data_IF_733938375530
#
_entry.id   IF_733938375530
#
_cell.length_a   1.000
_cell.length_b   1.000
_cell.length_c   1.000
_cell.angle_alpha   90.00
_cell.angle_beta   90.00
_cell.angle_gamma   90.00
#
_symmetry.space_group_name_H-M   'P 1'
#
loop_
_entity.id
_entity.type
_entity.pdbx_description
1 polymer ?
#
# COMPACT_ATOMS: atom_id res chain seq x y z
N UNK A 1 -6.69 2.53 -33.57
CA UNK A 1 -7.96 3.06 -33.05
C UNK A 1 -7.85 4.16 -32.07
N UNK A 2 -8.23 5.54 -32.36
CA UNK A 2 -7.88 6.98 -31.71
C UNK A 2 -9.11 6.79 -30.39
N UNK A 3 -8.99 6.05 -29.02
CA UNK A 3 -9.46 6.57 -28.14
C UNK A 3 -9.58 7.91 -27.76
N UNK A 4 -10.85 8.24 -27.64
CA UNK A 4 -10.49 9.53 -26.88
C UNK A 4 -9.62 10.41 -26.36
N UNK A 5 -8.49 10.44 -26.06
CA UNK A 5 -7.32 10.72 -25.49
C UNK A 5 -7.32 9.82 -24.43
N UNK A 6 -8.22 10.12 -23.26
CA UNK A 6 -7.68 10.14 -21.74
C UNK A 6 -9.23 10.25 -20.94
N UNK A 7 -10.52 10.56 -21.39
CA UNK A 7 -11.84 10.23 -20.96
C UNK A 7 -12.06 8.95 -20.84
N UNK A 8 -11.90 8.57 -22.36
CA UNK A 8 -12.51 6.83 -22.32
C UNK A 8 -11.77 6.06 -21.67
N UNK A 9 -10.54 6.23 -21.36
CA UNK A 9 -9.17 5.49 -20.23
C UNK A 9 -9.57 5.77 -18.48
N UNK A 10 -10.58 7.00 -18.67
CA UNK A 10 -10.71 7.46 -17.36
C UNK A 10 -12.26 6.10 -17.06
N UNK A 11 -12.68 6.26 -17.96
CA UNK A 11 -14.39 5.28 -17.89
C UNK A 11 -13.93 4.29 -17.70
N UNK A 12 -13.32 3.55 -18.76
CA UNK A 12 -12.85 2.37 -18.66
C UNK A 12 -12.23 1.65 -17.29
N UNK A 13 -11.65 2.54 -16.59
CA UNK A 13 -10.79 2.39 -15.54
C UNK A 13 -11.40 2.49 -14.42
N UNK A 14 -12.76 3.36 -14.41
CA UNK A 14 -14.19 3.48 -13.34
C UNK A 14 -15.11 1.70 -14.05
N UNK A 15 -15.13 1.35 -14.82
CA UNK A 15 -15.90 0.61 -15.38
C UNK A 15 -15.26 -0.86 -14.54
N UNK A 16 -13.45 -0.88 -14.81
CA UNK A 16 -13.05 -1.78 -14.06
C UNK A 16 -12.73 -1.95 -12.63
N UNK A 17 -12.65 -0.99 -11.85
CA UNK A 17 -12.29 -1.02 -10.37
C UNK A 17 -13.35 -1.41 -9.82
N UNK A 18 -14.93 -1.66 -9.58
CA UNK A 18 -15.34 -2.59 -8.40
C UNK A 18 -14.92 -3.68 -8.93
N UNK A 19 -14.39 -4.45 -9.70
CA UNK A 19 -14.33 -5.75 -10.71
C UNK A 19 -12.65 -5.61 -9.84
N UNK A 20 -11.77 -5.01 -9.33
CA UNK A 20 -10.49 -5.41 -9.08
C UNK A 20 -10.70 -5.52 -7.28
N UNK A 21 -11.87 -5.23 -6.75
CA UNK A 21 -12.48 -5.83 -5.15
C UNK A 21 -11.20 -5.98 -4.33
N UNK A 22 -10.66 -4.49 -4.20
CA UNK A 22 -9.21 -4.06 -3.42
C UNK A 22 -9.67 -2.77 -3.02
N UNK A 23 -10.58 -2.38 -3.44
CA UNK A 23 -10.95 -0.86 -3.02
C UNK A 23 -10.80 -0.22 -1.75
N UNK A 24 -10.99 -1.27 -0.49
CA UNK A 24 -10.49 -0.82 0.85
C UNK A 24 -8.83 -0.33 0.88
N UNK A 25 -8.18 -1.27 0.35
CA UNK A 25 -6.49 -1.53 0.20
C UNK A 25 -6.26 0.43 -0.69
N UNK A 26 -6.87 0.87 -1.33
CA UNK A 26 -6.74 1.82 -2.17
C UNK A 26 -6.70 3.10 -1.00
N UNK A 27 -7.87 2.98 -0.27
CA UNK A 27 -8.70 3.93 0.42
C UNK A 27 -7.49 4.23 1.34
N UNK A 28 -6.81 3.07 1.85
CA UNK A 28 -6.43 3.37 3.37
C UNK A 28 -5.08 3.61 3.16
N UNK A 29 -4.39 3.46 2.12
CA UNK A 29 -2.70 3.72 1.34
C UNK A 29 -3.41 5.18 1.00
N UNK A 30 -4.12 6.07 1.03
CA UNK A 30 -4.58 7.29 0.32
C UNK A 30 -3.87 8.68 1.14
N UNK A 31 -3.92 8.65 2.48
CA UNK A 31 -3.15 9.20 3.71
C UNK A 31 -1.42 9.51 3.07
N UNK A 32 -1.36 8.35 2.34
CA UNK A 32 0.43 8.14 2.64
C UNK A 32 0.55 7.95 0.80
N UNK A 33 -0.01 8.54 -0.08
CA UNK A 33 0.41 9.30 -1.18
C UNK A 33 1.20 10.42 -1.47
N UNK A 34 1.22 10.75 -0.34
CA UNK A 34 1.50 12.81 -0.39
C UNK A 34 3.38 12.23 -0.87
N UNK A 35 3.37 13.55 -1.55
CA UNK A 35 4.94 13.16 -2.11
C UNK A 35 6.36 13.62 -1.45
N UNK A 36 5.50 14.55 -0.17
CA UNK A 36 6.51 14.96 0.89
C UNK A 36 6.32 13.88 1.83
N UNK A 37 6.13 12.99 1.98
CA UNK A 37 6.33 11.85 2.81
C UNK A 37 7.75 11.01 2.21
N UNK A 38 8.54 10.74 3.27
CA UNK A 38 9.75 10.35 2.56
C UNK A 38 9.35 8.64 3.24
N UNK A 39 10.29 7.75 2.60
CA UNK A 39 10.33 6.57 2.91
C UNK A 39 11.54 6.30 3.77
N UNK A 40 11.22 5.33 4.39
CA UNK A 40 12.50 4.80 5.20
C UNK A 40 13.49 4.68 4.78
N UNK A 41 14.90 5.13 5.05
CA UNK A 41 16.62 5.22 3.83
C UNK A 41 17.34 4.88 5.03
N UNK A 42 17.91 4.01 5.14
CA UNK A 42 19.49 3.41 5.83
C UNK A 42 20.61 4.36 6.16
N UNK A 43 20.61 4.44 7.35
CA UNK A 43 21.02 5.96 7.81
C UNK A 43 20.09 7.13 7.54
N UNK A 44 19.19 7.25 7.99
CA UNK A 44 18.17 8.74 8.43
C UNK A 44 18.05 8.59 10.10
N UNK A 45 18.45 10.18 10.46
CA UNK A 45 18.75 10.03 11.71
C UNK A 45 16.93 9.43 12.82
N UNK A 46 17.14 8.62 13.93
CA UNK A 46 16.16 8.40 14.71
C UNK A 46 15.21 8.87 15.09
N UNK A 47 13.82 8.28 14.55
CA UNK A 47 12.10 9.02 14.88
C UNK A 47 12.34 8.57 16.47
N UNK A 48 12.95 8.01 17.24
CA UNK A 48 12.96 7.52 18.72
C UNK A 48 13.41 8.39 19.30
N UNK A 49 14.96 8.45 19.20
CA UNK A 49 15.56 9.75 19.55
C UNK A 49 14.85 10.68 19.21
N UNK A 50 14.63 11.12 18.02
CA UNK A 50 13.93 12.50 18.00
C UNK A 50 12.86 12.96 18.49
N UNK A 51 12.08 11.69 18.52
CA UNK A 51 10.57 12.04 19.27
C UNK A 51 10.87 12.64 20.72
N UNK A 52 11.58 11.76 20.98
CA UNK A 52 12.21 11.51 22.72
C UNK A 52 12.74 13.15 22.82
N UNK A 53 13.42 13.63 21.96
CA UNK A 53 14.00 14.67 22.43
C UNK A 53 13.26 15.76 22.31
N UNK A 54 12.22 15.68 21.08
CA UNK A 54 11.14 16.71 20.75
C UNK A 54 10.31 16.32 22.18
N UNK A 55 9.68 15.13 22.76
CA UNK A 55 9.31 15.69 24.20
C UNK A 55 9.70 15.81 25.24
N UNK A 56 11.10 16.17 25.19
CA UNK A 56 11.75 16.79 26.31
C UNK A 56 12.18 15.53 27.60
N UNK A 57 11.83 14.33 27.01
CA UNK A 57 12.35 13.48 27.41
C UNK A 57 13.34 12.24 28.05
N UNK A 58 14.08 12.21 29.07
CA UNK A 58 15.21 11.47 28.77
C UNK A 58 14.92 9.78 28.57
N UNK A 59 16.01 9.56 28.40
CA UNK A 59 16.09 7.99 27.77
C UNK A 59 15.65 7.20 28.64
N UNK A 60 16.31 7.61 30.23
CA UNK A 60 15.60 6.42 31.29
C UNK A 60 14.42 6.79 31.71
N UNK A 61 13.85 8.41 31.60
CA UNK A 61 12.07 8.40 31.53
C UNK A 61 10.95 7.24 30.55
N UNK A 62 12.11 7.32 29.57
CA UNK A 62 10.88 6.56 28.52
C UNK A 62 11.42 4.76 29.01
N UNK A 63 12.15 4.42 29.35
CA UNK A 63 12.92 3.00 29.75
C UNK A 63 12.02 2.44 30.89
N UNK A 64 11.81 3.45 31.73
CA UNK A 64 11.37 3.34 33.29
C UNK A 64 9.56 3.38 33.11
N UNK A 65 8.96 3.84 31.88
CA UNK A 65 7.39 3.64 31.16
C UNK A 65 7.58 2.16 30.68
N UNK A 66 8.71 1.69 30.27
CA UNK A 66 8.79 0.55 29.74
C UNK A 66 8.75 -0.73 30.23
N UNK A 67 9.43 -0.22 31.53
CA UNK A 67 9.83 -1.53 32.39
C UNK A 67 10.71 -2.31 32.03
N UNK A 68 12.09 -0.88 31.45
CA UNK A 68 13.37 -2.25 30.95
C UNK A 68 14.22 -0.78 31.65
N UNK A 69 15.77 -1.31 31.91
CA UNK A 69 16.85 -0.61 31.76
C UNK A 69 17.42 0.89 30.87
N UNK A 70 17.64 2.19 30.88
CA UNK A 70 18.02 2.62 30.39
C UNK A 70 19.17 1.84 28.76
N UNK A 71 19.46 1.13 29.44
CA UNK A 71 20.64 0.35 28.41
C UNK A 71 19.96 -0.29 27.49
N UNK A 72 18.83 -1.28 27.42
CA UNK A 72 18.14 -1.53 26.55
C UNK A 72 17.66 -0.75 25.82
N UNK A 73 17.05 0.67 26.39
CA UNK A 73 16.40 1.92 25.56
C UNK A 73 17.12 2.06 24.77
N UNK A 74 18.45 2.63 25.38
CA UNK A 74 19.60 3.15 24.19
C UNK A 74 19.85 1.79 23.31
N UNK A 75 19.52 0.77 23.72
CA UNK A 75 19.85 0.20 22.08
C UNK A 75 18.79 -0.05 21.16
N UNK A 76 17.15 0.00 21.91
CA UNK A 76 16.58 0.55 20.79
C UNK A 76 16.37 1.30 19.73
N UNK A 77 17.17 2.72 20.38
CA UNK A 77 17.15 4.01 19.05
C UNK A 77 18.54 3.62 18.53
N UNK A 78 19.25 2.81 18.61
CA UNK A 78 20.33 2.29 17.75
C UNK A 78 20.18 1.15 16.71
N UNK A 79 19.38 0.08 17.15
CA UNK A 79 18.87 -0.79 16.78
C UNK A 79 17.64 0.10 15.44
N UNK A 80 16.96 0.97 15.77
CA UNK A 80 16.27 1.66 14.73
C UNK A 80 17.06 2.43 13.65
N UNK A 81 18.20 2.77 13.97
CA UNK A 81 19.15 3.64 13.38
C UNK A 81 19.52 2.72 12.14
N UNK A 82 19.96 1.41 12.54
CA UNK A 82 20.65 0.08 12.07
C UNK A 82 19.50 -0.57 11.07
N UNK A 83 18.20 -0.29 11.32
CA UNK A 83 17.16 -0.70 11.03
C UNK A 83 16.95 -2.25 10.95
N UNK A 84 17.13 -2.69 12.78
CA UNK A 84 17.32 -4.09 13.20
C UNK A 84 15.91 -4.03 14.06
N UNK A 85 15.07 -2.92 14.16
CA UNK A 85 14.16 -3.14 15.24
C UNK A 85 12.87 -3.49 14.65
N UNK A 86 12.54 -4.17 15.67
CA UNK A 86 11.01 -4.79 14.86
C UNK A 86 9.92 -3.97 15.09
N UNK A 87 8.91 -3.87 13.96
CA UNK A 87 7.79 -2.93 14.60
C UNK A 87 7.62 -3.12 15.90
N UNK A 88 7.07 -4.39 16.46
CA UNK A 88 6.63 -4.37 17.68
C UNK A 88 7.28 -3.30 18.93
N UNK A 89 8.81 -3.66 18.68
CA UNK A 89 9.35 -3.45 19.91
C UNK A 89 9.58 -1.19 19.40
N UNK A 90 9.40 -0.99 18.27
CA UNK A 90 9.26 0.34 17.96
C UNK A 90 7.97 1.00 18.28
N UNK A 91 6.83 0.32 18.14
CA UNK A 91 5.24 0.73 18.68
C UNK A 91 5.40 0.89 20.11
N UNK A 92 5.79 -0.35 20.79
CA UNK A 92 6.33 -0.18 22.40
C UNK A 92 6.96 1.07 22.82
N UNK A 93 7.65 1.69 22.10
CA UNK A 93 8.55 3.00 22.37
C UNK A 93 8.10 3.92 22.50
N UNK A 94 7.18 3.62 20.95
CA UNK A 94 6.25 4.98 20.75
C UNK A 94 5.08 4.90 21.97
N UNK A 95 4.61 4.24 22.24
CA UNK A 95 3.32 3.97 23.23
C UNK A 95 4.12 4.28 24.62
N UNK A 96 5.18 4.41 25.05
CA UNK A 96 5.80 4.55 26.26
C UNK A 96 5.97 6.28 26.06
N UNK A 97 6.11 6.83 24.77
CA UNK A 97 5.94 8.56 24.78
C UNK A 97 4.72 8.90 24.52
N UNK A 98 4.03 8.32 25.01
CA UNK A 98 2.29 9.10 24.34
C UNK A 98 2.22 9.04 23.12
N UNK A 99 3.09 8.22 22.07
CA UNK A 99 2.66 8.45 20.78
C UNK A 99 2.57 7.22 19.79
N UNK A 100 2.17 7.25 18.87
CA UNK A 100 1.56 6.05 17.71
C UNK A 100 2.87 5.86 16.75
N UNK A 101 3.10 4.19 16.45
CA UNK A 101 3.52 4.44 15.60
C UNK A 101 2.86 3.79 14.21
N UNK A 102 3.04 4.81 12.93
CA UNK A 102 2.19 4.70 12.20
C UNK A 102 2.83 4.69 10.70
N UNK A 103 2.31 3.44 10.48
CA UNK A 103 3.40 2.84 9.31
C UNK A 103 2.57 1.69 8.04
N UNK A 104 2.90 2.02 6.48
CA UNK A 104 2.33 1.50 5.43
C UNK A 104 3.20 1.30 4.65
N UNK A 105 2.67 0.53 3.51
CA UNK A 105 3.33 -0.07 2.22
C UNK A 105 2.56 0.94 1.23
N UNK A 106 3.33 1.42 0.76
CA UNK A 106 2.87 2.14 -0.83
C UNK A 106 3.90 1.91 -2.30
N UNK A 107 3.24 1.85 -2.94
CA UNK A 107 3.63 1.74 -4.35
C UNK A 107 4.82 2.98 -4.47
N UNK A 108 6.32 2.93 -5.26
CA UNK A 108 7.00 3.78 -5.54
C UNK A 108 6.46 5.04 -6.63
N UNK A 109 5.55 4.49 -7.00
CA UNK A 109 4.45 5.61 -7.85
C UNK A 109 3.90 6.70 -7.33
N UNK A 110 3.52 6.50 -6.52
CA UNK A 110 2.94 7.58 -5.09
C UNK A 110 1.05 7.49 -5.73
N UNK A 111 0.80 6.38 -6.53
CA UNK A 111 -0.25 5.86 -6.59
C UNK A 111 -0.58 5.02 -6.05
N UNK A 112 -1.98 4.39 -5.96
CA UNK A 112 -2.94 3.92 -5.66
C UNK A 112 -2.61 2.22 -6.50
N UNK A 113 -2.85 1.03 -5.46
CA UNK A 113 -2.46 -0.30 -6.28
C UNK A 113 -3.25 -0.64 -6.96
N UNK A 114 -4.61 -0.41 -7.04
CA UNK A 114 -5.47 -0.04 -8.41
C UNK A 114 -4.77 0.44 -9.99
N UNK A 115 -4.25 1.32 -9.48
CA UNK A 115 -3.68 2.11 -10.75
C UNK A 115 -2.14 1.09 -10.96
N UNK A 116 -1.82 1.29 -10.26
CA UNK A 116 -0.20 0.10 -10.87
C UNK A 116 -0.81 -1.09 -11.23
N UNK A 117 -1.97 -2.04 -10.97
CA UNK A 117 -2.72 -2.60 -11.97
C UNK A 117 -2.98 -2.24 -13.35
N UNK A 118 -3.93 -1.26 -13.23
CA UNK A 118 -4.49 -0.60 -14.47
C UNK A 118 -3.69 -0.33 -14.97
N UNK A 119 -2.45 0.42 -14.86
CA UNK A 119 -1.45 0.31 -16.03
C UNK A 119 -0.78 -0.51 -16.68
N UNK A 120 -0.91 -1.93 -16.03
CA UNK A 120 -0.38 -3.02 -16.66
C UNK A 120 -1.01 -3.56 -17.40
N UNK A 121 -2.39 -3.54 -17.08
CA UNK A 121 -3.74 -4.46 -17.48
C UNK A 121 -3.87 -3.58 -19.03
N UNK A 122 -3.87 -2.23 -19.04
CA UNK A 122 -4.26 -1.09 -20.14
C UNK A 122 -2.66 -1.16 -21.26
N UNK A 123 -1.63 -1.47 -20.95
CA UNK A 123 -0.40 -1.46 -21.91
C UNK A 123 -0.85 -3.08 -22.72
N UNK A 124 -1.32 -4.00 -22.44
CA UNK A 124 -1.81 -5.32 -23.13
C UNK A 124 -3.30 -4.97 -23.85
N UNK A 125 -4.40 -4.59 -22.84
CA UNK A 125 -5.79 -4.27 -23.36
C UNK A 125 -5.87 -3.63 -24.48
N UNK A 126 -5.06 -2.68 -24.77
CA UNK A 126 -5.34 -1.46 -25.73
C UNK A 126 -5.29 -2.07 -26.88
N UNK A 127 -3.82 -2.88 -26.94
CA UNK A 127 -3.50 -3.56 -28.35
C UNK A 127 -4.70 -4.79 -28.87
N UNK A 128 -5.66 -5.48 -27.79
CA UNK A 128 -6.09 -6.63 -28.06
C UNK A 128 -7.16 -6.56 -29.59
N UNK A 129 -7.19 -7.87 -30.16
CA UNK A 129 -7.77 -7.87 -31.52
C UNK A 129 -9.33 -7.50 -31.24
N UNK A 130 -9.71 -7.62 -30.19
CA UNK A 130 -11.44 -8.05 -29.69
C UNK A 130 -11.91 -6.12 -30.18
N UNK A 131 -10.77 -5.49 -29.86
CA UNK A 131 -11.46 -3.86 -29.29
C UNK A 131 -10.87 -3.35 -30.71
N UNK A 132 -10.64 -4.05 -31.62
CA UNK A 132 -10.74 -3.41 -33.50
C UNK A 132 -11.97 -3.96 -34.06
N UNK A 133 -12.56 -4.71 -33.45
CA UNK A 133 -14.10 -5.16 -34.45
C UNK A 133 -15.46 -4.92 -33.13
N UNK A 134 -15.21 -3.92 -32.34
CA UNK A 134 -15.97 -3.62 -30.95
C UNK A 134 -16.95 -2.51 -31.76
N UNK A 135 -18.21 -2.48 -31.18
CA UNK A 135 -19.32 -1.56 -31.86
C UNK A 135 -18.64 0.21 -30.85
N UNK A 136 -18.31 1.08 -32.03
CA UNK A 136 -18.07 2.25 -31.44
C UNK A 136 -18.56 3.15 -30.30
N UNK A 137 -19.60 2.76 -29.95
CA UNK A 137 -20.85 3.31 -28.70
C UNK A 137 -20.33 3.27 -27.61
N UNK A 138 -19.52 2.39 -27.03
CA UNK A 138 -19.20 1.95 -25.65
C UNK A 138 -17.27 1.76 -25.79
N UNK A 139 -16.61 2.17 -26.30
CA UNK A 139 -14.91 1.97 -26.25
C UNK A 139 -15.02 1.50 -24.66
N UNK A 140 -14.99 2.39 -23.80
CA UNK A 140 -14.26 2.29 -22.40
C UNK A 140 -15.15 1.14 -21.30
N UNK A 141 -16.35 0.87 -21.81
CA UNK A 141 -16.60 -0.79 -21.41
C UNK A 141 -15.61 -2.16 -22.03
N UNK A 142 -15.74 -2.10 -23.45
CA UNK A 142 -15.03 -2.88 -24.06
C UNK A 142 -13.28 -3.05 -23.53
N UNK A 143 -13.04 -1.91 -23.23
CA UNK A 143 -11.43 -2.13 -22.75
C UNK A 143 -12.27 -2.88 -21.29
N UNK A 144 -13.04 -2.09 -20.57
CA UNK A 144 -12.69 -2.52 -19.24
C UNK A 144 -13.13 -4.36 -18.79
N UNK A 145 -14.27 -5.07 -20.10
CA UNK A 145 -13.95 -6.08 -20.50
C UNK A 145 -12.47 -7.20 -20.60
N UNK A 146 -12.23 -6.53 -21.58
CA UNK A 146 -10.34 -7.20 -21.74
C UNK A 146 -9.38 -7.40 -20.47
N UNK A 147 -9.84 -5.98 -19.61
CA UNK A 147 -8.97 -6.09 -18.66
C UNK A 147 -9.14 -6.95 -17.73
N UNK A 148 -10.65 -7.42 -17.54
CA UNK A 148 -10.84 -7.58 -16.52
C UNK A 148 -10.82 -9.80 -16.82
N UNK A 149 -10.49 -9.79 -18.32
CA UNK A 149 -10.33 -11.15 -18.53
C UNK A 149 -8.90 -11.22 -18.38
N UNK A 150 -7.99 -10.34 -18.87
CA UNK A 150 -6.63 -10.17 -18.21
C UNK A 150 -6.27 -10.80 -16.84
N UNK A 151 -6.88 -10.09 -16.33
CA UNK A 151 -6.78 -9.92 -14.62
C UNK A 151 -6.51 -11.40 -14.54
N UNK A 152 -7.78 -12.00 -14.85
CA UNK A 152 -7.90 -13.83 -14.51
C UNK A 152 -6.86 -14.67 -15.62
N UNK A 153 -6.25 -14.21 -16.50
CA UNK A 153 -5.39 -14.74 -17.79
C UNK A 153 -4.38 -15.43 -16.29
N UNK A 154 -4.39 -16.28 -16.73
CA UNK A 154 -2.73 -17.72 -16.39
C UNK A 154 -1.70 -17.39 -16.84
N UNK A 155 -1.31 -16.80 -18.30
CA UNK A 155 -0.33 -16.68 -18.67
C UNK A 155 0.32 -15.03 -18.61
N UNK A 156 -0.86 -14.30 -19.06
CA UNK A 156 -0.59 -12.54 -18.41
C UNK A 156 -0.35 -12.71 -16.95
N UNK A 157 -0.71 -12.99 -15.67
CA UNK A 157 -0.84 -13.71 -14.82
C UNK A 157 0.68 -13.99 -14.35
N UNK A 158 1.00 -14.89 -14.88
CA UNK A 158 2.53 -15.48 -14.98
C UNK A 158 3.33 -14.68 -15.63
N UNK A 159 3.10 -13.70 -16.46
CA UNK A 159 4.04 -13.07 -17.16
C UNK A 159 4.39 -11.53 -16.15
N UNK A 160 3.31 -11.22 -15.28
CA UNK A 160 3.62 -10.16 -14.75
C UNK A 160 3.91 -10.26 -12.91
N UNK A 161 4.19 -11.72 -13.33
CA UNK A 161 4.61 -11.98 -11.52
C UNK A 161 3.77 -12.20 -10.76
N UNK A 162 2.62 -12.63 -11.21
CA UNK A 162 1.05 -12.66 -10.11
C UNK A 162 0.97 -14.16 -9.65
N UNK A 163 0.15 -14.00 -8.44
CA UNK A 163 -0.25 -15.45 -7.51
C UNK A 163 -0.61 -16.26 -9.35
N UNK A 164 -0.96 -17.43 -9.28
CA UNK A 164 -1.99 -17.77 -10.02
C UNK A 164 -2.87 -18.07 -9.73
N UNK A 165 -3.28 -17.88 -8.08
CA UNK A 165 -4.96 -17.86 -7.67
C UNK A 165 -5.47 -16.20 -7.58
N UNK A 166 -6.30 -15.97 -8.43
CA UNK A 166 -6.84 -14.77 -8.34
C UNK A 166 -7.74 -14.78 -6.77
N UNK A 167 -7.40 -13.36 -6.50
CA UNK A 167 -7.80 -13.10 -5.16
C UNK A 167 -9.46 -13.33 -4.86
N UNK A 168 -9.64 -14.72 -4.13
CA UNK A 168 -10.86 -15.27 -4.12
C UNK A 168 -11.11 -14.48 -2.64
N UNK A 169 -12.25 -14.07 -2.76
CA UNK A 169 -12.60 -13.22 -1.31
C UNK A 169 -12.33 -14.23 -0.48
N UNK A 170 -11.46 -13.68 0.60
CA UNK A 170 -11.22 -14.06 2.05
C UNK A 170 -12.59 -13.04 1.88
N UNK A 171 -13.86 -13.89 2.92
CA UNK A 171 -14.63 -12.96 3.83
C UNK A 171 -13.91 -12.84 5.09
N UNK A 172 -13.93 -11.37 4.77
CA UNK A 172 -13.04 -11.07 6.28
C UNK A 172 -14.15 -11.37 7.49
N UNK A 173 -13.94 -12.76 8.27
CA UNK A 173 -14.95 -12.99 8.92
C UNK A 173 -14.38 -11.89 9.90
N UNK A 174 -15.13 -10.88 10.07
CA UNK A 174 -14.75 -10.32 11.62
C UNK A 174 -15.54 -10.82 12.30
N UNK A 175 -14.20 -11.49 13.31
CA UNK A 175 -14.08 -11.82 14.62
C UNK A 175 -13.98 -10.32 15.25
N UNK A 176 -15.04 -9.66 15.68
CA UNK A 176 -15.99 -9.86 16.86
C UNK A 176 -15.26 -10.54 17.92
N UNK A 177 -13.93 -10.73 18.25
CA UNK A 177 -13.58 -10.79 19.63
C UNK A 177 -12.44 -10.93 20.14
N UNK A 178 -12.16 -10.05 21.12
CA UNK A 178 -13.31 -9.53 22.97
C UNK A 178 -13.34 -8.06 22.72
N UNK A 179 -13.82 -7.52 23.69
CA UNK A 179 -13.90 -6.90 24.72
C UNK A 179 -13.78 -7.58 25.94
N UNK A 180 -12.29 -7.74 26.32
CA UNK A 180 -12.20 -7.39 27.97
C UNK A 180 -10.90 -6.76 28.19
#
# INVERSE_FOLDING_TARGET
>A
MAFNGKTDLEKAYLFWYPRYNLQKNDKDILPYLNKDLIAFEENHESWLEKSRLSLFLSAKTVADKLDVTQSIYSRFEKSELEGTITLTTLAKAAAAMDCELVYALRPKSKTTYSNCIWEKLLNESTNHPWLRSYDRNQPAKALASVANRLMTNPDFRKAQGWSQKANQKKEIQNQDSHFY
#
